data_IF_988408157516
#
_entry.id   IF_988408157516
#
_cell.length_a   1.000
_cell.length_b   1.000
_cell.length_c   1.000
_cell.angle_alpha   90.00
_cell.angle_beta   90.00
_cell.angle_gamma   90.00
#
_symmetry.space_group_name_H-M   'P 1'
#
loop_
_entity.id
_entity.type
_entity.pdbx_description
1 polymer ?
#
# COMPACT_ATOMS: atom_id res chain seq x y z
N UNK A 1 -3.69 -6.45 20.25
CA UNK A 1 -3.80 -7.67 18.55
C UNK A 1 -3.33 -7.07 17.70
N UNK A 2 -2.30 -7.66 17.00
CA UNK A 2 -2.18 -6.68 15.59
C UNK A 2 -2.73 -7.84 14.44
N UNK A 3 -3.22 -8.66 14.32
CA UNK A 3 -3.92 -9.69 13.75
C UNK A 3 -5.09 -10.06 14.52
N UNK A 4 -6.29 -10.91 13.81
CA UNK A 4 -7.09 -11.46 14.33
C UNK A 4 -6.66 -13.14 14.09
N UNK A 5 -6.04 -13.24 12.83
CA UNK A 5 -5.15 -14.72 12.13
C UNK A 5 -4.50 -14.90 13.32
N UNK A 6 -4.67 -16.24 14.00
CA UNK A 6 -3.17 -16.83 14.54
C UNK A 6 -2.84 -18.43 14.62
N UNK A 7 -3.87 -18.94 13.78
CA UNK A 7 -3.45 -20.02 13.23
C UNK A 7 -1.97 -19.87 12.18
N UNK A 8 -0.69 -20.64 12.15
CA UNK A 8 0.30 -20.70 11.19
C UNK A 8 0.04 -20.20 9.93
N UNK A 9 -0.72 -21.62 8.88
CA UNK A 9 -1.52 -22.00 7.58
C UNK A 9 -1.79 -20.63 7.32
N UNK A 10 -2.80 -20.60 8.09
CA UNK A 10 -3.87 -19.28 7.76
C UNK A 10 -2.82 -17.75 7.52
N UNK A 11 -1.85 -17.42 8.19
CA UNK A 11 -0.87 -16.31 8.73
C UNK A 11 -0.16 -16.99 7.61
N UNK A 12 0.64 -17.57 7.17
CA UNK A 12 1.28 -17.74 6.15
C UNK A 12 0.52 -17.58 4.82
N UNK A 13 -0.98 -18.11 4.27
CA UNK A 13 -1.18 -17.80 3.35
C UNK A 13 -2.24 -16.64 2.95
N UNK A 14 -2.75 -15.82 4.26
CA UNK A 14 -3.61 -14.55 4.20
C UNK A 14 -2.39 -13.45 4.87
N UNK A 15 -1.20 -13.40 5.29
CA UNK A 15 -0.48 -12.69 4.77
C UNK A 15 0.85 -12.59 4.39
N UNK A 16 1.85 -13.50 4.62
CA UNK A 16 2.59 -14.13 3.52
C UNK A 16 2.64 -13.78 2.38
N UNK A 17 1.87 -14.87 1.65
CA UNK A 17 1.69 -15.63 0.34
C UNK A 17 0.50 -14.68 -0.08
N UNK A 18 -0.24 -13.56 0.34
CA UNK A 18 -1.18 -12.34 -0.31
C UNK A 18 -0.51 -11.09 -0.10
N UNK A 19 0.96 -11.06 0.28
CA UNK A 19 1.59 -9.81 0.39
C UNK A 19 2.18 -9.99 -0.96
N UNK A 20 3.30 -11.12 -1.27
CA UNK A 20 3.92 -11.29 -2.16
C UNK A 20 3.27 -11.51 -3.57
N UNK A 21 1.85 -11.59 -3.73
CA UNK A 21 1.23 -11.75 -4.95
C UNK A 21 1.01 -10.43 -5.50
N UNK A 22 1.72 -9.31 -5.10
CA UNK A 22 2.17 -8.19 -5.91
C UNK A 22 2.53 -8.31 -7.31
N UNK A 23 3.51 -9.32 -7.16
CA UNK A 23 4.22 -9.56 -8.58
C UNK A 23 3.19 -10.50 -9.89
N UNK A 24 1.95 -10.68 -9.35
CA UNK A 24 1.06 -10.99 -10.52
C UNK A 24 0.34 -10.00 -11.34
N UNK A 25 0.43 -8.72 -10.43
CA UNK A 25 -0.22 -7.34 -10.70
C UNK A 25 0.81 -6.11 -11.41
N UNK A 26 1.89 -6.36 -10.81
CA UNK A 26 3.36 -5.32 -10.98
C UNK A 26 4.42 -6.18 -11.35
N UNK A 27 4.66 -6.20 -12.32
CA UNK A 27 5.74 -7.03 -13.15
C UNK A 27 7.05 -6.43 -13.03
N UNK A 28 7.12 -4.63 -12.29
CA UNK A 28 8.30 -3.74 -12.38
C UNK A 28 8.82 -3.47 -11.15
N UNK A 29 8.77 -4.73 -10.22
CA UNK A 29 9.06 -4.49 -8.64
C UNK A 29 10.39 -4.71 -8.70
N UNK A 30 11.13 -5.49 -9.51
CA UNK A 30 12.67 -5.47 -9.97
C UNK A 30 13.76 -4.38 -10.20
N UNK A 31 12.74 -3.52 -10.84
CA UNK A 31 12.93 -2.33 -11.17
C UNK A 31 12.69 -0.96 -9.90
N UNK A 32 11.84 -1.01 -9.40
CA UNK A 32 11.38 0.41 -8.24
C UNK A 32 12.52 0.17 -7.03
N UNK A 33 12.90 1.14 -6.83
CA UNK A 33 14.03 1.71 -5.58
C UNK A 33 12.84 1.97 -4.58
N UNK A 34 12.04 2.70 -4.12
CA UNK A 34 11.32 3.01 -3.36
C UNK A 34 9.80 2.79 -3.11
N UNK A 35 9.63 2.64 -2.01
CA UNK A 35 8.19 2.01 -2.10
C UNK A 35 7.87 2.38 -0.24
N UNK A 36 6.47 2.98 -0.42
CA UNK A 36 5.73 3.14 0.57
C UNK A 36 4.47 2.01 1.23
N UNK A 37 4.64 1.59 2.15
CA UNK A 37 3.62 1.01 2.54
C UNK A 37 2.50 1.97 3.69
N UNK A 38 1.53 2.29 3.20
CA UNK A 38 0.18 3.03 3.83
C UNK A 38 -0.48 2.12 4.72
N UNK A 39 -0.64 2.46 5.36
CA UNK A 39 -1.41 1.84 7.03
C UNK A 39 -0.90 -0.01 6.68
N UNK A 40 0.26 0.55 6.79
CA UNK A 40 0.92 -1.34 7.05
C UNK A 40 0.69 -2.05 7.95
N UNK A 41 -0.16 -2.12 9.54
CA UNK A 41 -0.83 -2.46 10.41
C UNK A 41 0.83 -3.14 11.07
N UNK A 42 0.35 -4.51 10.83
CA UNK A 42 1.77 -5.14 11.38
C UNK A 42 2.90 -5.61 10.63
N UNK A 43 3.54 -4.40 9.12
CA UNK A 43 4.27 -4.82 8.40
C UNK A 43 3.84 -5.48 6.97
N UNK A 44 2.54 -5.78 6.66
CA UNK A 44 2.02 -6.25 5.44
C UNK A 44 1.32 -5.37 4.91
N UNK A 45 1.91 -5.51 3.42
CA UNK A 45 2.38 -6.22 3.03
C UNK A 45 4.19 -5.92 2.79
N UNK A 46 4.51 -4.89 3.03
CA UNK A 46 5.82 -4.02 2.96
C UNK A 46 7.26 -4.70 3.45
N UNK A 47 6.77 -5.81 4.85
CA UNK A 47 7.90 -6.80 5.29
C UNK A 47 8.04 -7.49 4.18
N UNK A 48 7.16 -8.53 3.78
CA UNK A 48 7.73 -9.38 3.25
C UNK A 48 8.12 -9.02 2.00
N UNK A 49 7.70 -8.04 1.59
CA UNK A 49 8.43 -7.26 0.20
C UNK A 49 9.76 -7.35 0.57
N UNK A 50 9.99 -6.38 1.74
CA UNK A 50 11.27 -6.28 1.60
C UNK A 50 12.46 -7.68 1.80
N UNK A 51 12.01 -8.53 2.53
CA UNK A 51 12.32 -9.70 3.01
C UNK A 51 12.89 -10.33 1.52
N UNK A 52 11.70 -10.42 0.55
CA UNK A 52 11.61 -11.21 -0.84
C UNK A 52 12.13 -10.10 -2.09
N UNK A 53 12.53 -8.90 -1.70
CA UNK A 53 13.22 -7.70 -2.56
C UNK A 53 14.23 -6.87 -1.79
N UNK A 54 15.04 -7.33 -1.78
CA UNK A 54 15.90 -7.06 -0.43
C UNK A 54 16.60 -5.77 -0.72
N UNK A 55 16.86 -4.93 -1.99
CA UNK A 55 17.26 -3.98 -2.64
C UNK A 55 15.96 -2.65 -2.80
N UNK A 56 15.00 -2.75 -2.28
CA UNK A 56 13.72 -1.83 -1.85
C UNK A 56 14.75 -1.19 -0.57
N UNK A 57 14.07 0.03 -0.85
CA UNK A 57 14.23 1.30 -0.01
C UNK A 57 12.83 1.38 0.68
N UNK A 58 12.12 0.54 1.87
CA UNK A 58 10.48 0.76 2.24
C UNK A 58 10.33 1.26 3.25
N UNK A 59 9.16 2.32 3.63
CA UNK A 59 8.48 3.15 4.56
C UNK A 59 7.36 2.32 4.73
N UNK A 60 7.50 1.87 6.00
CA UNK A 60 5.86 1.51 6.88
C UNK A 60 5.83 2.91 7.46
N UNK A 61 4.33 3.07 6.50
CA UNK A 61 3.49 4.60 7.78
C UNK A 61 1.95 3.79 8.10
N UNK A 62 1.94 3.87 9.71
CA UNK A 62 0.93 3.58 10.75
C UNK A 62 0.32 4.71 11.16
N UNK A 63 -0.73 5.40 11.79
CA UNK A 63 -1.42 5.93 12.28
C UNK A 63 -1.12 5.89 13.87
N UNK A 64 -1.14 4.67 14.20
CA UNK A 64 -0.75 3.85 15.76
C UNK A 64 0.52 4.23 16.23
N UNK A 65 1.25 5.02 17.08
CA UNK A 65 2.59 4.92 17.22
C UNK A 65 3.15 3.12 17.72
N UNK A 66 1.77 2.22 18.69
CA UNK A 66 1.96 1.49 19.31
C UNK A 66 2.95 0.44 18.19
N UNK A 67 1.91 0.23 17.14
CA UNK A 67 2.27 -0.45 15.96
C UNK A 67 3.51 -0.61 15.35
N UNK A 68 4.14 0.93 15.06
CA UNK A 68 5.33 1.81 14.56
C UNK A 68 6.73 1.36 15.45
N UNK A 69 6.50 1.33 16.52
CA UNK A 69 7.25 0.49 17.78
C UNK A 69 7.42 -0.76 17.55
N UNK A 70 6.37 -1.32 17.30
CA UNK A 70 6.50 -2.82 17.12
C UNK A 70 7.28 -3.13 15.94
N UNK A 71 6.67 -2.33 14.77
CA UNK A 71 7.58 -2.88 13.39
C UNK A 71 9.10 -2.68 13.41
N UNK A 72 9.09 -1.07 14.29
CA UNK A 72 10.91 -1.16 14.80
C UNK A 72 11.73 -1.79 15.19
N UNK A 73 11.13 -2.60 16.18
CA UNK A 73 11.41 -3.74 16.50
C UNK A 73 11.49 -5.23 15.98
N UNK A 74 10.81 -5.56 14.97
CA UNK A 74 10.76 -6.42 13.82
C UNK A 74 11.64 -6.18 12.88
N UNK A 75 11.75 -4.71 12.71
CA UNK A 75 13.00 -4.62 11.35
C UNK A 75 14.58 -5.27 12.35
N UNK A 76 14.76 -4.54 13.46
CA UNK A 76 16.19 -4.76 14.07
C UNK A 76 16.12 -5.66 14.61
N UNK A 77 15.40 -6.40 14.81
CA UNK A 77 15.15 -8.40 15.39
C UNK A 77 15.98 -9.24 13.89
N UNK A 78 14.91 -8.77 12.79
CA UNK A 78 15.13 -9.36 11.35
C UNK A 78 16.54 -8.43 10.60
N UNK A 79 17.03 -8.03 11.22
CA UNK A 79 18.55 -7.06 10.39
C UNK A 79 17.76 -6.34 8.94
N UNK A 80 17.15 -5.84 9.03
CA UNK A 80 16.17 -5.28 7.90
C UNK A 80 17.24 -3.96 7.19
N UNK A 81 17.63 -3.72 6.48
CA UNK A 81 18.49 -2.51 6.01
C UNK A 81 17.74 -1.80 5.12
N UNK A 82 17.57 -0.54 5.05
CA UNK A 82 17.09 0.16 4.25
C UNK A 82 15.41 0.77 4.83
N UNK A 83 14.66 -0.40 5.71
CA UNK A 83 13.79 0.39 6.39
C UNK A 83 13.66 1.36 7.22
N UNK A 84 12.32 2.61 6.63
CA UNK A 84 12.06 3.24 7.50
C UNK A 84 10.86 3.13 7.92
N UNK A 85 10.22 3.57 9.52
CA UNK A 85 8.82 3.45 10.14
C UNK A 85 8.51 4.54 10.66
N UNK A 86 7.41 5.27 10.04
CA UNK A 86 6.69 6.32 10.09
C UNK A 86 5.27 6.45 10.90
N UNK A 87 5.11 7.18 11.85
CA UNK A 87 4.18 7.39 12.72
C UNK A 87 3.91 8.43 12.32
N UNK A 88 2.57 8.05 11.35
CA UNK A 88 1.43 9.70 10.88
C UNK A 88 0.33 8.95 10.68
N UNK A 89 -0.41 9.58 10.29
CA UNK A 89 -1.81 9.61 9.32
C UNK A 89 -0.87 9.59 8.32
N UNK A 90 -2.27 9.18 6.69
CA UNK A 90 -1.85 9.46 5.28
C UNK A 90 -2.05 10.45 5.21
N UNK A 91 -3.19 10.95 5.60
CA UNK A 91 -3.06 12.40 5.21
C UNK A 91 -2.10 13.96 5.75
N UNK A 92 -1.64 13.37 6.88
CA UNK A 92 -0.40 14.26 7.09
C UNK A 92 1.02 13.87 6.69
N UNK A 93 1.35 12.55 6.94
CA UNK A 93 2.45 12.26 5.32
C UNK A 93 2.17 13.21 4.32
N UNK A 94 0.87 12.26 3.52
CA UNK A 94 0.88 13.02 2.10
C UNK A 94 0.97 14.75 2.01
N UNK A 95 1.07 15.35 3.13
CA UNK A 95 1.46 16.46 2.82
C UNK A 95 3.09 17.14 3.54
N UNK A 96 3.75 15.47 3.98
CA UNK A 96 4.74 16.11 4.59
C UNK A 96 5.83 16.16 2.77
N UNK A 97 6.44 16.92 2.92
CA UNK A 97 7.55 17.36 1.89
C UNK A 97 8.29 16.29 1.90
N UNK A 98 8.62 15.77 2.26
CA UNK A 98 9.81 14.50 2.30
C UNK A 98 9.53 12.83 2.50
N UNK A 99 7.71 12.80 2.52
CA UNK A 99 7.06 11.59 1.98
C UNK A 99 6.36 12.36 0.53
N UNK A 100 5.73 13.22 0.47
CA UNK A 100 4.95 13.51 -0.97
C UNK A 100 5.65 13.83 -1.82
N UNK A 101 4.81 12.80 -3.14
CA UNK A 101 5.73 12.19 -4.48
C UNK A 101 7.15 11.73 -4.25
N UNK A 102 7.33 10.94 -3.50
CA UNK A 102 8.80 10.28 -3.07
C UNK A 102 8.97 8.96 -3.72
N UNK A 103 7.79 8.43 -3.81
CA UNK A 103 7.79 6.86 -4.00
C UNK A 103 7.64 5.74 -5.26
N UNK A 104 8.41 5.64 -5.70
CA UNK A 104 8.00 5.02 -6.82
C UNK A 104 6.69 3.90 -7.05
N UNK A 105 6.73 3.02 -5.79
CA UNK A 105 5.62 2.55 -5.79
C UNK A 105 5.05 2.23 -4.15
N UNK A 106 3.12 3.15 -3.95
CA UNK A 106 2.73 2.41 -3.12
C UNK A 106 1.89 1.56 -3.45
N UNK A 107 2.31 0.92 -1.88
CA UNK A 107 1.00 -0.38 -1.38
C UNK A 107 -0.05 0.17 -0.18
N UNK A 108 -1.11 -0.37 -0.11
CA UNK A 108 -1.85 -0.57 0.70
C UNK A 108 -2.67 -1.86 0.72
N UNK A 109 -2.88 -2.31 1.44
CA UNK A 109 -3.88 -3.46 2.57
C UNK A 109 -4.59 -3.07 3.50
N UNK A 110 -5.59 -2.18 2.75
CA UNK A 110 -6.54 -1.58 3.92
C UNK A 110 -7.81 -1.73 3.57
N UNK A 111 -8.85 -1.45 4.70
CA UNK A 111 -10.17 -1.49 4.34
C UNK A 111 -11.06 -0.15 4.05
N UNK A 112 -10.36 0.83 3.62
CA UNK A 112 -11.13 1.78 2.88
C UNK A 112 -11.58 1.75 1.53
N UNK A 113 -12.93 2.08 1.16
CA UNK A 113 -13.05 1.76 -0.07
C UNK A 113 -11.75 2.87 -1.24
N UNK A 114 -11.62 2.25 -2.92
CA UNK A 114 -10.53 2.53 -3.39
C UNK A 114 -10.73 4.37 -4.24
N UNK A 115 -12.12 5.29 -3.60
CA UNK A 115 -12.06 6.19 -4.07
C UNK A 115 -10.78 6.97 -2.68
N UNK A 116 -11.50 6.71 -1.24
CA UNK A 116 -10.76 7.61 -0.04
C UNK A 116 -9.44 6.42 -0.13
N UNK A 117 -8.82 5.41 -0.69
CA UNK A 117 -7.81 4.62 -0.47
C UNK A 117 -6.88 6.04 -1.84
N UNK A 118 -7.68 6.03 -2.25
CA UNK A 118 -6.54 6.85 -3.56
C UNK A 118 -5.92 7.82 -3.24
N UNK A 119 -6.89 8.94 -2.13
CA UNK A 119 -6.96 10.32 -1.95
C UNK A 119 -5.67 10.22 -0.93
N UNK A 120 -5.85 8.95 -0.15
CA UNK A 120 -4.74 8.69 0.82
C UNK A 120 -3.19 8.03 0.11
N UNK A 121 -3.03 7.53 -0.29
CA UNK A 121 -2.02 7.08 -1.00
C UNK A 121 -1.38 7.57 -2.23
N UNK A 122 -2.16 8.21 -3.28
CA UNK A 122 -1.46 8.87 -4.40
C UNK A 122 -0.67 9.98 -4.11
N UNK A 123 -0.73 11.02 -2.88
CA UNK A 123 -0.15 12.08 -2.49
C UNK A 123 1.05 11.39 -2.48
N UNK A 124 2.12 10.19 -1.83
CA UNK A 124 3.35 9.45 -2.29
C UNK A 124 3.44 9.26 -3.08
N UNK A 125 3.43 9.12 -4.84
CA UNK A 125 3.36 8.79 -5.65
C UNK A 125 4.24 9.54 -6.35
N UNK A 126 5.54 9.72 -6.88
CA UNK A 126 5.99 10.39 -7.95
C UNK A 126 5.57 10.72 -9.05
N UNK A 127 5.59 11.17 -9.93
CA UNK A 127 5.29 11.28 -11.59
C UNK A 127 5.90 10.06 -12.45
N UNK A 128 5.21 9.07 -12.90
CA UNK A 128 5.53 7.87 -13.43
C UNK A 128 5.37 6.68 -12.78
N UNK A 129 5.38 6.93 -11.20
CA UNK A 129 5.36 5.95 -10.38
C UNK A 129 3.81 5.08 -10.25
N UNK A 130 3.72 4.32 -9.28
CA UNK A 130 2.66 3.58 -9.08
C UNK A 130 1.91 3.48 -7.65
N UNK A 131 0.65 3.59 -7.77
CA UNK A 131 -0.22 2.79 -6.62
C UNK A 131 -0.68 1.62 -7.06
N UNK A 132 -0.67 0.51 -5.94
CA UNK A 132 -0.79 -0.82 -6.12
C UNK A 132 -1.76 -1.27 -4.88
N UNK A 133 -2.99 -0.34 -4.68
CA UNK A 133 -3.86 -1.76 -3.83
C UNK A 133 -4.17 -2.90 -3.74
N UNK A 134 -4.38 -3.30 -2.80
CA UNK A 134 -4.22 -4.98 -2.10
C UNK A 134 -6.23 -4.72 -1.91
N UNK A 135 -7.10 -5.79 -3.06
CA UNK A 135 -8.66 -5.81 -2.40
C UNK A 135 -8.95 -7.30 -2.65
N UNK A 136 -10.17 -7.37 -1.98
CA UNK A 136 -10.77 -8.60 -1.61
C UNK A 136 -12.10 -8.01 -2.36
N UNK A 137 -13.08 -9.46 -2.53
CA UNK A 137 -14.19 -9.80 -2.84
C UNK A 137 -14.48 -9.23 -4.64
N UNK A 138 -15.59 -8.79 -4.90
CA UNK A 138 -16.07 -8.21 -6.07
C UNK A 138 -15.85 -6.40 -5.85
N UNK A 139 -15.00 -6.08 -6.94
CA UNK A 139 -14.62 -4.82 -7.11
C UNK A 139 -15.14 -4.01 -7.93
N UNK A 140 -16.14 -4.04 -8.86
CA UNK A 140 -16.75 -3.64 -10.08
C UNK A 140 -17.07 -2.49 -9.51
N UNK A 141 -18.08 -2.64 -8.83
CA UNK A 141 -18.66 -1.26 -8.21
C UNK A 141 -17.44 -0.01 -7.70
N UNK A 142 -17.01 -0.92 -6.70
CA UNK A 142 -15.90 0.07 -6.30
C UNK A 142 -14.60 0.94 -7.36
N UNK A 143 -14.68 0.04 -8.60
CA UNK A 143 -13.78 0.22 -9.13
C UNK A 143 -14.27 1.48 -10.31
N UNK A 144 -15.72 1.11 -10.43
CA UNK A 144 -16.31 2.51 -11.36
C UNK A 144 -16.57 3.28 -10.63
N UNK A 145 -16.51 3.44 -9.15
CA UNK A 145 -16.89 4.88 -8.50
C UNK A 145 -15.31 5.78 -8.49
N UNK A 146 -14.41 5.13 -8.42
CA UNK A 146 -12.97 5.38 -7.88
C UNK A 146 -12.52 5.88 -9.07
N UNK A 147 -13.23 5.50 -10.65
CA UNK A 147 -12.23 6.33 -11.68
C UNK A 147 -12.28 7.75 -11.78
N UNK A 148 -13.11 8.13 -11.21
CA UNK A 148 -13.43 9.54 -11.56
C UNK A 148 -12.41 10.14 -10.06
N UNK A 149 -11.99 9.72 -9.06
CA UNK A 149 -10.99 10.07 -7.95
C UNK A 149 -9.82 10.23 -8.35
N UNK A 150 -9.62 8.54 -9.08
CA UNK A 150 -7.82 8.56 -9.46
C UNK A 150 -7.98 9.82 -10.75
N UNK A 151 -8.33 9.81 -11.69
CA UNK A 151 -8.14 11.13 -12.18
C UNK A 151 -7.96 12.45 -11.98
N UNK A 152 -8.57 12.51 -11.03
CA UNK A 152 -8.77 14.02 -10.22
C UNK A 152 -6.94 13.83 -9.36
N UNK A 153 -6.56 12.90 -9.06
CA UNK A 153 -5.72 12.74 -8.34
C UNK A 153 -4.13 12.63 -9.05
N UNK A 154 -4.66 12.83 -10.27
CA UNK A 154 -3.35 12.54 -10.83
C UNK A 154 -2.92 10.89 -11.84
N UNK A 155 -3.71 10.38 -11.17
CA UNK A 155 -3.27 9.01 -11.82
C UNK A 155 -4.43 8.20 -13.07
N UNK A 156 -4.38 7.37 -13.63
CA UNK A 156 -4.96 6.03 -14.56
C UNK A 156 -4.98 4.93 -13.95
N UNK A 157 -5.56 4.64 -14.22
CA UNK A 157 -6.20 2.75 -14.03
C UNK A 157 -5.71 1.95 -15.50
N UNK A 158 -4.23 1.40 -15.04
CA UNK A 158 -3.59 1.01 -16.25
C UNK A 158 -4.23 -1.04 -16.20
N UNK A 159 -4.59 -1.24 -15.22
CA UNK A 159 -4.47 -3.32 -15.00
C UNK A 159 -5.25 -3.24 -13.54
N UNK A 160 -6.23 -4.28 -13.98
CA UNK A 160 -6.58 -5.10 -12.60
C UNK A 160 -6.71 -6.31 -13.10
N UNK A 161 -5.51 -6.94 -11.82
CA UNK A 161 -5.24 -8.68 -11.60
C UNK A 161 -6.01 -8.89 -10.55
N UNK A 162 -7.18 -9.78 -10.99
CA UNK A 162 -8.21 -10.97 -10.06
C UNK A 162 -7.36 -12.26 -10.04
N UNK A 163 -7.26 -12.59 -8.81
CA UNK A 163 -6.72 -14.56 -8.62
C UNK A 163 -7.25 -14.52 -7.45
N UNK A 164 -7.41 -15.61 -6.87
CA UNK A 164 -7.40 -16.83 -5.54
C UNK A 164 -6.79 -16.97 -4.98
N UNK A 165 -6.42 -16.83 -3.82
CA UNK A 165 -5.41 -17.33 -2.89
C UNK A 165 -5.51 -18.87 -2.71
N UNK A 166 -3.92 -19.16 -2.40
CA UNK A 166 -3.82 -20.74 -1.90
C UNK A 166 -5.06 -21.24 -0.89
N UNK A 167 -5.44 -22.62 -1.54
CA UNK A 167 -6.21 -23.28 -0.47
C UNK A 167 -8.02 -22.70 -0.40
N UNK A 168 -8.33 -22.18 -1.48
CA UNK A 168 -9.70 -21.54 -1.46
C UNK A 168 -9.77 -20.31 -0.69
N UNK A 169 -8.96 -19.53 -0.04
CA UNK A 169 -8.74 -18.35 1.28
C UNK A 169 -8.99 -17.31 0.36
N UNK A 170 -9.76 -16.73 -0.69
CA UNK A 170 -10.38 -16.16 -1.02
C UNK A 170 -9.98 -15.92 -1.90
N UNK A 171 -10.82 -14.48 -2.97
CA UNK A 171 -10.25 -13.94 -4.14
C UNK A 171 -9.45 -12.52 -3.63
N UNK A 172 -8.93 -11.88 -4.35
CA UNK A 172 -7.89 -10.93 -4.62
C UNK A 172 -8.12 -10.48 -5.68
N UNK A 173 -7.72 -8.85 -5.78
CA UNK A 173 -7.67 -7.90 -6.93
C UNK A 173 -6.13 -6.99 -6.62
N UNK A 174 -5.40 -6.78 -7.57
CA UNK A 174 -4.57 -5.81 -7.62
C UNK A 174 -5.10 -4.65 -8.67
N UNK A 175 -5.03 -3.60 -7.90
CA UNK A 175 -5.34 -2.52 -9.48
C UNK A 175 -4.42 -1.69 -9.51
N UNK A 176 -3.33 -2.02 -10.74
CA UNK A 176 -2.06 -1.03 -11.11
C UNK A 176 -2.89 -0.04 -11.13
N UNK A 177 -2.45 1.60 -10.41
CA UNK A 177 -2.89 2.56 -10.98
C UNK A 177 -1.13 3.63 -11.11
N UNK A 178 -1.36 4.20 -12.41
CA UNK A 178 -0.09 5.02 -12.48
C UNK A 178 -0.03 6.48 -12.36
N UNK A 179 0.45 7.09 -11.83
CA UNK A 179 0.76 8.63 -11.35
C UNK A 179 1.28 9.41 -12.55
N UNK A 180 0.23 10.20 -13.63
CA UNK A 180 0.65 10.51 -14.87
C UNK A 180 0.61 12.23 -14.51
N UNK A 181 0.20 12.56 -13.55
CA UNK A 181 0.89 14.10 -13.29
C UNK A 181 0.94 14.61 -11.90
N UNK A 182 1.75 15.86 -11.11
CA UNK A 182 1.39 16.24 -9.97
C UNK A 182 -0.01 16.23 -9.44
N UNK A 183 -0.14 15.87 -8.50
CA UNK A 183 -1.43 15.88 -7.18
C UNK A 183 -1.61 17.27 -6.65
N UNK A 184 -2.76 17.65 -6.53
CA UNK A 184 -3.18 19.22 -6.56
C UNK A 184 -2.70 19.41 -4.88
N UNK A 185 -1.99 20.59 -4.33
CA UNK A 185 -2.16 20.73 -2.83
C UNK A 185 -3.28 20.57 -2.15
N UNK A 186 -4.17 20.69 -2.91
CA UNK A 186 -5.84 20.62 -1.85
C UNK A 186 -6.19 18.98 -1.60
N UNK A 187 -5.10 18.35 -2.52
CA UNK A 187 -5.35 16.69 -1.65
C UNK A 187 -3.58 16.45 -1.08
N UNK A 188 -3.94 15.22 -0.13
CA UNK A 188 -5.12 14.58 0.21
C UNK A 188 -5.85 15.71 1.34
N UNK A 189 -7.71 15.89 1.39
CA UNK A 189 -8.07 16.62 2.08
C UNK A 189 -8.02 16.15 4.10
N UNK A 190 -8.37 16.68 4.53
CA UNK A 190 -8.70 16.83 6.08
C UNK A 190 -9.55 15.91 6.47
N UNK A 191 -9.39 14.89 7.18
CA UNK A 191 -9.98 13.86 7.69
C UNK A 191 -12.15 13.61 7.73
N UNK A 192 -11.71 15.16 7.88
CA UNK A 192 -13.15 15.00 8.11
C UNK A 192 -14.09 15.40 6.46
N UNK A 193 -13.33 16.14 5.60
CA UNK A 193 -13.73 15.79 4.42
C UNK A 193 -13.23 14.93 3.12
N UNK A 194 -12.80 13.84 3.95
CA UNK A 194 -12.80 12.62 2.98
C UNK A 194 -13.91 11.70 3.39
N UNK A 195 -14.84 11.96 2.32
CA UNK A 195 -16.08 11.27 1.97
C UNK A 195 -16.00 10.53 0.80
#
# INVERSE_FOLDING_TARGET
>A
NLTAITEEDAVITKHFCDSLCLVKGFSDIEKTVSLIDVGTGAGFPGIPLKITFPHLKVTLLDSLNKRVRFLEEVCERLDLENVTCVHARAEDGGRNKDLREKFDLCVSRAVANLSSLSEYCMPFVKVGGYFVPYKSGDIEEELAQAKKAVAILGGEIENVTGFELPGGEGSRSLIKIKKMKPISAKYPRDRKSVV
#
